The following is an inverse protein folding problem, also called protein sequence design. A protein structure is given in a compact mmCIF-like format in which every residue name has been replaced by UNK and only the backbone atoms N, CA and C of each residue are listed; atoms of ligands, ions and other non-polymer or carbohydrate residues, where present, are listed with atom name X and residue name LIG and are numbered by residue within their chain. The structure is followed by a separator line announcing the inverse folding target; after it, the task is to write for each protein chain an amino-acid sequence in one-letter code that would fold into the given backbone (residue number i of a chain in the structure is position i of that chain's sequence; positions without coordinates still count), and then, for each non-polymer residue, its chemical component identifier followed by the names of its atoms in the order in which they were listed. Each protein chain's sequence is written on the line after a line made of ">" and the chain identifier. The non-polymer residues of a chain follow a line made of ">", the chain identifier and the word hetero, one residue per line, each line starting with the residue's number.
data_IF_245543632564
#
_entry.id   IF_245543632564
#
_cell.length_a   1.000
_cell.length_b   1.000
_cell.length_c   1.000
_cell.angle_alpha   90.00
_cell.angle_beta   90.00
_cell.angle_gamma   90.00
#
_symmetry.space_group_name_H-M   'P 1'
#
loop_
_entity.id
_entity.type
_entity.pdbx_description
1 polymer ?
#
# COMPACT_ATOMS: atom_id res chain seq x y z
N UNK A 1 16.98 18.43 6.57
CA UNK A 1 16.40 17.20 5.99
C UNK A 1 16.76 16.01 7.11
N UNK A 2 16.38 14.87 7.27
CA UNK A 2 17.06 13.78 8.16
C UNK A 2 17.55 13.15 7.24
N UNK A 3 19.03 12.23 7.69
CA UNK A 3 19.34 11.51 7.00
C UNK A 3 18.62 10.53 6.61
N UNK A 4 19.04 9.48 5.75
CA UNK A 4 18.88 8.31 5.29
C UNK A 4 19.15 6.87 6.79
N UNK A 5 19.87 7.49 7.48
CA UNK A 5 19.89 6.70 8.97
C UNK A 5 19.02 7.16 9.51
N UNK A 6 18.61 8.27 10.02
CA UNK A 6 17.43 8.75 10.82
C UNK A 6 15.73 8.42 10.06
N UNK A 7 15.88 8.55 8.87
CA UNK A 7 14.51 8.06 8.73
C UNK A 7 14.76 6.60 8.78
N UNK A 8 15.55 5.76 9.54
CA UNK A 8 16.02 3.99 9.59
C UNK A 8 15.66 4.13 10.91
N UNK A 9 15.43 5.22 12.37
CA UNK A 9 15.23 4.78 13.38
C UNK A 9 14.00 5.63 14.65
N UNK A 10 12.82 5.24 13.38
CA UNK A 10 11.57 6.08 13.95
C UNK A 10 10.66 4.89 13.08
N UNK A 11 11.07 3.70 13.78
CA UNK A 11 9.94 2.70 12.99
C UNK A 11 9.30 2.51 14.48
N UNK A 12 7.83 3.12 13.96
CA UNK A 12 6.83 2.80 15.24
C UNK A 12 5.56 1.58 14.22
N UNK A 13 5.94 0.84 15.37
CA UNK A 13 5.74 -0.61 15.13
C UNK A 13 4.14 -0.91 15.18
N UNK A 14 2.94 -0.08 14.17
CA UNK A 14 1.87 -0.31 14.69
C UNK A 14 1.23 -0.76 13.42
N UNK A 15 1.56 -0.59 11.79
CA UNK A 15 0.36 -0.92 11.42
C UNK A 15 0.88 -2.41 10.73
N UNK A 16 0.13 -2.99 10.84
CA UNK A 16 0.21 -4.54 10.57
C UNK A 16 -0.41 -4.79 9.04
N UNK A 17 0.13 -3.90 8.48
CA UNK A 17 -0.15 -4.26 6.95
C UNK A 17 0.01 -6.37 5.97
N UNK A 18 -0.61 -6.83 5.78
CA UNK A 18 -0.58 -8.21 5.25
C UNK A 18 -0.27 -7.88 3.72
N UNK A 19 0.80 -8.43 3.13
CA UNK A 19 0.67 -8.55 1.47
C UNK A 19 -0.51 -8.04 0.64
N UNK A 20 -1.53 -8.53 0.98
CA UNK A 20 -3.20 -8.90 0.28
C UNK A 20 -3.11 -7.15 0.69
N UNK A 21 -3.51 -7.18 2.38
CA UNK A 21 -3.98 -5.61 2.67
C UNK A 21 -3.11 -4.28 2.10
N UNK A 22 -2.11 -4.95 1.56
CA UNK A 22 -0.93 -3.57 1.19
C UNK A 22 -1.49 -3.37 0.04
N UNK A 23 -1.70 -4.21 -1.09
CA UNK A 23 -1.75 -3.96 -2.32
C UNK A 23 -3.11 -3.26 -2.48
N UNK A 24 -4.33 -3.97 -1.85
CA UNK A 24 -5.67 -3.45 -1.83
C UNK A 24 -5.75 -2.16 -1.35
N UNK A 25 -5.03 -1.61 -0.30
CA UNK A 25 -4.67 -0.47 0.26
C UNK A 25 -4.10 0.89 -0.59
N UNK A 26 -2.88 0.34 -1.67
CA UNK A 26 -2.59 0.82 -2.56
C UNK A 26 -3.21 1.72 -3.58
N UNK A 27 -3.93 -0.03 -4.17
CA UNK A 27 -5.10 0.23 -4.98
C UNK A 27 -6.13 1.46 -4.62
N UNK A 28 -6.91 1.11 -3.92
CA UNK A 28 -7.70 2.10 -3.01
C UNK A 28 -7.50 3.89 -3.15
N UNK A 29 -5.96 4.00 -2.45
CA UNK A 29 -5.74 5.40 -2.41
C UNK A 29 -5.02 5.67 -3.67
N UNK A 30 -4.92 4.86 -5.13
CA UNK A 30 -5.31 5.38 -6.27
C UNK A 30 -6.66 5.61 -6.68
N UNK A 31 -7.19 5.63 -6.36
CA UNK A 31 -8.98 5.44 -6.75
C UNK A 31 -9.34 4.65 -7.75
N UNK A 32 -8.58 3.27 -7.49
CA UNK A 32 -8.45 2.40 -8.77
C UNK A 32 -9.95 0.76 -7.91
N UNK A 33 -10.86 1.14 -8.58
CA UNK A 33 -11.64 -0.32 -7.95
C UNK A 33 -10.92 -1.65 -8.37
N UNK A 34 -11.47 -3.19 -7.63
CA UNK A 34 -10.66 -4.32 -7.93
C UNK A 34 -11.13 -4.76 -9.41
N UNK A 35 -12.31 -4.29 -10.32
CA UNK A 35 -12.65 -3.93 -11.54
C UNK A 35 -11.89 -3.29 -12.69
N UNK A 36 -11.43 -2.07 -12.11
CA UNK A 36 -10.50 -0.99 -13.33
C UNK A 36 -8.97 -2.16 -13.32
N UNK A 37 -8.75 -2.62 -12.05
CA UNK A 37 -7.40 -3.33 -12.14
C UNK A 37 -7.82 -4.98 -13.28
N UNK A 38 -9.12 -5.69 -13.07
CA UNK A 38 -9.21 -6.59 -13.76
C UNK A 38 -9.25 -6.35 -15.55
N UNK A 39 -9.76 -5.13 -15.88
CA UNK A 39 -9.56 -4.66 -16.83
C UNK A 39 -8.81 -4.38 -17.50
N UNK A 40 -7.72 -3.87 -16.99
CA UNK A 40 -6.24 -3.17 -17.45
C UNK A 40 -5.06 -4.35 -17.18
N UNK A 41 -5.36 -5.98 -16.65
CA UNK A 41 -4.54 -6.92 -16.52
C UNK A 41 -4.62 -7.59 -17.66
N UNK A 42 -4.08 -8.03 -18.71
CA UNK A 42 -3.73 -8.58 -19.47
C UNK A 42 -3.18 -10.32 -19.35
N UNK A 43 -4.29 -11.25 -19.39
CA UNK A 43 -3.76 -12.37 -18.97
C UNK A 43 -3.64 -13.35 -20.01
N UNK A 44 -3.05 -14.39 -20.24
CA UNK A 44 -2.79 -15.04 -21.01
C UNK A 44 -2.65 -17.26 -20.64
N UNK A 45 -3.90 -17.96 -21.00
CA UNK A 45 -4.87 -17.45 -21.71
C UNK A 45 -6.02 -16.26 -21.24
N UNK A 46 -6.44 -15.88 -21.61
CA UNK A 46 -7.68 -14.74 -21.40
C UNK A 46 -7.99 -15.07 -20.44
N UNK A 47 -8.40 -14.88 -19.94
CA UNK A 47 -9.72 -15.42 -18.16
C UNK A 47 -10.79 -14.28 -18.37
N UNK A 48 -11.81 -14.48 -18.11
CA UNK A 48 -13.12 -13.66 -18.08
C UNK A 48 -12.49 -12.65 -16.90
N UNK A 49 -13.37 -11.54 -17.22
CA UNK A 49 -13.13 -10.52 -16.50
C UNK A 49 -13.58 -11.02 -14.61
N UNK A 50 -14.64 -11.20 -14.44
CA UNK A 50 -15.28 -11.74 -13.07
C UNK A 50 -14.62 -13.20 -12.40
N UNK A 51 -13.92 -13.99 -13.26
CA UNK A 51 -12.64 -15.04 -12.35
C UNK A 51 -11.27 -13.85 -12.05
N UNK A 52 -10.76 -13.18 -12.36
CA UNK A 52 -10.05 -12.16 -12.77
C UNK A 52 -10.60 -11.42 -11.37
N UNK A 53 -11.48 -10.49 -11.37
CA UNK A 53 -11.49 -9.99 -10.24
C UNK A 53 -11.96 -10.96 -8.90
N UNK A 54 -12.33 -12.27 -8.87
CA UNK A 54 -12.78 -13.13 -7.92
C UNK A 54 -11.08 -13.01 -7.36
N UNK A 55 -10.39 -13.79 -8.16
CA UNK A 55 -9.05 -14.08 -7.65
C UNK A 55 -8.35 -12.93 -7.23
N UNK A 56 -8.19 -11.35 -7.75
CA UNK A 56 -7.63 -10.62 -7.26
C UNK A 56 -8.42 -9.70 -5.47
N UNK A 57 -9.40 -10.34 -5.35
CA UNK A 57 -10.03 -10.12 -4.30
C UNK A 57 -9.32 -11.08 -3.36
N UNK A 58 -9.14 -12.81 -3.55
CA UNK A 58 -8.84 -13.03 -2.89
C UNK A 58 -7.02 -12.78 -2.18
N UNK A 59 -6.47 -12.66 -3.32
CA UNK A 59 -4.87 -11.79 -3.18
C UNK A 59 -4.81 -10.79 -2.04
N UNK A 60 -5.78 -9.85 -2.49
CA UNK A 60 -5.81 -8.77 -1.62
C UNK A 60 -6.45 -9.12 0.28
N UNK A 61 -7.08 -10.59 0.40
CA UNK A 61 -7.61 -11.19 1.55
C UNK A 61 -6.42 -11.77 1.95
N UNK A 62 -5.42 -12.24 1.54
CA UNK A 62 -4.01 -12.97 1.91
C UNK A 62 -4.61 -14.62 1.74
N UNK A 63 -5.97 -15.25 0.85
CA UNK A 63 -6.44 -15.85 0.59
C UNK A 63 -5.50 -17.06 -0.14
N UNK A 64 -4.72 -16.15 -0.67
CA UNK A 64 -3.68 -17.08 -1.86
C UNK A 64 -2.80 -16.03 -2.16
N UNK A 65 -1.38 -16.33 -2.01
CA UNK A 65 -0.06 -15.41 -2.31
C UNK A 65 -0.30 -15.23 -3.94
N UNK A 66 0.22 -13.68 -4.13
CA UNK A 66 0.28 -12.76 -5.59
C UNK A 66 1.83 -13.58 -6.14
N UNK A 67 1.70 -14.52 -7.15
CA UNK A 67 2.53 -14.54 -7.66
C UNK A 67 3.87 -13.71 -8.63
N UNK A 68 4.78 -14.02 -8.97
CA UNK A 68 5.57 -12.29 -9.57
C UNK A 68 4.99 -11.79 -11.02
N UNK A 69 4.86 -12.92 -11.65
CA UNK A 69 3.85 -12.57 -12.70
C UNK A 69 2.25 -11.68 -12.53
N UNK A 70 1.80 -12.41 -11.87
CA UNK A 70 0.59 -11.21 -10.81
C UNK A 70 1.27 -9.70 -10.37
N UNK A 71 2.59 -9.69 -9.49
CA UNK A 71 2.58 -8.77 -9.26
C UNK A 71 3.49 -7.78 -9.98
N UNK A 72 3.62 -8.21 -11.22
CA UNK A 72 4.31 -7.13 -12.70
C UNK A 72 3.35 -6.79 -12.80
N UNK A 73 2.05 -7.88 -13.37
CA UNK A 73 1.23 -7.19 -14.19
C UNK A 73 0.30 -5.85 -13.32
N UNK A 74 0.28 -6.15 -11.78
CA UNK A 74 -0.02 -5.08 -11.00
C UNK A 74 0.15 -3.86 -11.17
N UNK A 75 2.20 -3.64 -11.48
CA UNK A 75 2.93 -3.14 -11.48
C UNK A 75 2.65 -1.86 -12.42
N UNK A 76 1.56 -3.03 -13.65
CA UNK A 76 1.44 -1.93 -14.87
C UNK A 76 0.28 -1.02 -14.51
N UNK A 77 -0.13 -1.80 -13.44
CA UNK A 77 -1.89 -0.40 -14.02
C UNK A 77 -1.52 0.18 -12.33
N UNK A 78 -1.07 0.36 -11.56
CA UNK A 78 -1.18 0.83 -10.61
C UNK A 78 0.30 1.33 -9.38
N UNK A 79 0.83 2.22 -8.75
CA UNK A 79 1.99 2.11 -8.21
C UNK A 79 1.96 1.62 -6.50
N UNK A 80 2.89 0.78 -6.75
CA UNK A 80 3.08 0.67 -4.88
C UNK A 80 4.82 -0.31 -5.11
N UNK A 81 5.21 -0.19 -4.05
CA UNK A 81 6.77 -0.73 -3.73
C UNK A 81 6.71 -2.12 -3.59
N UNK A 82 7.80 -2.41 -4.81
CA UNK A 82 7.98 -4.00 -4.06
C UNK A 82 8.71 -4.27 -3.28
N UNK A 83 9.92 -3.75 -2.82
CA UNK A 83 10.51 -3.67 -1.66
C UNK A 83 9.67 -3.97 -0.52
N UNK A 84 8.65 -3.32 -0.34
CA UNK A 84 7.52 -3.34 0.57
C UNK A 84 6.76 -4.59 0.88
N UNK A 85 6.49 -5.07 -0.24
CA UNK A 85 5.56 -6.05 -0.41
C UNK A 85 6.45 -7.20 -0.37
N UNK A 86 7.41 -7.45 -0.31
CA UNK A 86 8.46 -8.56 -0.54
C UNK A 86 9.25 -8.82 0.85
N UNK A 87 8.86 -7.51 1.76
CA UNK A 87 9.09 -7.69 3.28
C UNK A 87 8.06 -8.38 4.06
N UNK A 88 7.23 -7.72 3.75
CA UNK A 88 5.11 -8.23 4.43
C UNK A 88 5.29 -9.61 3.47
N UNK A 89 5.75 -10.31 2.75
CA UNK A 89 5.79 -11.65 2.36
C UNK A 89 6.60 -12.56 3.04
N UNK A 90 8.06 -12.24 3.34
CA UNK A 90 9.10 -12.69 4.31
C UNK A 90 8.28 -12.91 5.62
N UNK A 91 7.54 -11.62 6.11
CA UNK A 91 7.03 -11.69 8.13
C UNK A 91 5.78 -12.49 7.51
N UNK A 92 5.20 -12.44 6.44
CA UNK A 92 4.19 -13.57 6.61
C UNK A 92 4.56 -14.55 6.76
N UNK A 93 5.54 -15.14 6.13
CA UNK A 93 6.41 -16.82 6.12
C UNK A 93 7.10 -16.72 7.41
N UNK A 94 7.29 -15.86 8.47
CA UNK A 94 7.86 -16.07 9.52
C UNK A 94 9.54 -16.21 9.37
N UNK A 95 9.65 -15.72 8.03
CA UNK A 95 11.13 -15.34 7.53
C UNK A 95 12.29 -14.48 7.91
N UNK A 96 10.97 -13.36 8.34
CA UNK A 96 11.53 -11.87 8.44
C UNK A 96 10.72 -11.09 10.09
N UNK A 97 11.27 -10.92 10.65
CA UNK A 97 11.08 -9.88 11.97
C UNK A 97 10.33 -8.94 11.25
N UNK A 98 8.93 -8.53 12.24
CA UNK A 98 8.27 -7.53 11.31
C UNK A 98 8.95 -5.81 11.73
N UNK A 99 9.91 -5.79 12.61
CA UNK A 99 11.29 -5.07 12.83
C UNK A 99 11.57 -3.85 11.48
N UNK A 100 11.65 -4.88 10.53
CA UNK A 100 12.23 -4.56 9.53
C UNK A 100 11.54 -4.45 8.53
N UNK A 101 10.19 -4.06 8.34
CA UNK A 101 9.27 -3.46 7.74
C UNK A 101 9.53 -2.10 7.23
N UNK A 102 10.01 -1.33 6.14
CA UNK A 102 10.31 -0.47 5.80
C UNK A 102 8.78 0.66 6.66
N UNK A 103 9.26 1.61 6.92
CA UNK A 103 7.63 2.79 7.31
C UNK A 103 6.62 3.03 5.83
N UNK A 104 5.56 2.73 6.38
CA UNK A 104 4.36 2.47 5.93
C UNK A 104 3.06 3.61 6.16
N UNK A 105 2.86 4.09 5.32
CA UNK A 105 1.32 5.12 6.15
C UNK A 105 0.23 4.02 5.91
N UNK A 106 -0.33 4.36 7.32
CA UNK A 106 -1.58 3.56 8.08
C UNK A 106 -2.90 4.10 6.62
N UNK A 107 -2.74 5.23 6.20
CA UNK A 107 -3.79 5.45 5.43
C UNK A 107 -3.66 4.79 4.05
N UNK A 108 -2.16 5.36 3.46
CA UNK A 108 -2.72 5.18 2.00
C UNK A 108 -1.51 4.35 1.88
N UNK A 109 -0.92 3.38 2.57
CA UNK A 109 0.34 2.33 2.68
C UNK A 109 1.64 3.05 1.70
N UNK A 110 1.63 4.19 1.25
CA UNK A 110 3.03 4.76 0.60
C UNK A 110 4.19 4.27 1.43
N UNK A 111 5.04 4.20 0.51
CA UNK A 111 6.78 4.52 1.26
C UNK A 111 7.66 5.69 1.19
N UNK A 112 8.68 5.47 1.45
CA UNK A 112 9.61 6.56 0.99
C UNK A 112 10.44 6.20 -0.49
N UNK A 113 9.62 4.80 -1.18
CA UNK A 113 10.35 4.80 -2.52
C UNK A 113 8.56 4.72 -3.07
N UNK A 114 8.05 4.82 -2.95
CA UNK A 114 6.57 5.11 -3.70
C UNK A 114 5.78 5.80 -2.49
N UNK A 115 6.32 7.30 -2.70
CA UNK A 115 5.45 8.29 -2.48
C UNK A 115 4.02 8.65 -2.80
N UNK A 116 2.83 8.63 -2.18
CA UNK A 116 1.77 9.07 -2.77
C UNK A 116 1.94 10.92 -3.43
N UNK A 117 0.86 11.42 -3.84
CA UNK A 117 1.08 12.95 -4.01
C UNK A 117 -0.16 13.26 -3.84
N UNK A 118 -0.03 14.83 -3.53
CA UNK A 118 -1.60 15.43 -3.30
C UNK A 118 -1.09 16.63 -3.80
N UNK A 119 -1.68 17.47 -4.02
CA UNK A 119 -1.99 18.95 -5.36
C UNK A 119 -0.64 18.73 -6.00
N UNK A 120 0.00 17.55 -6.09
CA UNK A 120 0.78 17.78 -7.54
C UNK A 120 2.36 17.50 -6.53
N UNK A 121 2.46 17.26 -5.41
CA UNK A 121 3.53 17.05 -4.83
C UNK A 121 3.85 16.17 -3.93
N UNK A 122 4.63 15.46 -3.79
CA UNK A 122 5.06 14.35 -3.32
C UNK A 122 4.85 14.23 -1.80
N UNK A 123 4.00 13.64 -1.08
CA UNK A 123 4.32 13.28 0.29
C UNK A 123 5.86 12.95 1.40
N UNK A 124 5.89 13.94 2.21
CA UNK A 124 6.60 13.61 2.81
C UNK A 124 6.44 12.73 4.39
N UNK A 125 6.96 12.52 5.33
CA UNK A 125 6.58 12.01 6.78
C UNK A 125 6.00 12.87 7.72
N UNK A 126 5.12 12.68 8.36
CA UNK A 126 4.46 13.69 9.81
C UNK A 126 5.59 12.80 10.56
N UNK A 127 5.96 13.68 11.41
CA UNK A 127 7.17 13.46 12.55
C UNK A 127 6.60 12.62 13.46
N UNK A 128 6.96 11.51 13.69
CA UNK A 128 6.73 10.60 15.00
C UNK A 128 5.38 10.11 14.94
N UNK A 129 5.03 9.57 13.10
CA UNK A 129 3.42 8.99 13.27
C UNK A 129 4.19 7.92 12.06
N UNK A 130 3.21 6.81 11.88
CA UNK A 130 3.33 6.49 10.62
C UNK A 130 2.27 7.31 9.66
N UNK A 131 2.30 7.91 9.13
CA UNK A 131 1.27 8.64 8.33
C UNK A 131 2.06 9.84 7.68
N UNK A 132 1.76 10.03 6.47
CA UNK A 132 2.88 10.66 5.59
C UNK A 132 1.53 12.13 5.71
N UNK A 133 2.31 13.02 5.11
CA UNK A 133 1.57 13.96 5.11
C UNK A 133 1.07 14.72 4.16
N UNK A 134 0.72 13.88 3.18
CA UNK A 134 -0.82 13.69 2.12
C UNK A 134 -1.77 13.62 2.59
N UNK A 135 -1.71 12.16 4.12
CA UNK A 135 -2.97 11.77 4.97
C UNK A 135 -3.18 12.53 5.65
N UNK A 136 -2.25 13.43 6.45
CA UNK A 136 -2.44 14.23 7.28
C UNK A 136 -4.20 14.82 7.98
N UNK A 137 -4.17 15.40 7.13
CA UNK A 137 -5.31 15.70 7.29
C UNK A 137 -6.50 15.09 7.54
N UNK A 138 -6.60 13.60 6.57
CA UNK A 138 -7.83 12.68 7.11
C UNK A 138 -7.55 11.53 8.31
N UNK A 139 -6.20 12.09 8.53
CA UNK A 139 -6.39 11.51 10.34
C UNK A 139 -6.88 12.54 11.40
N UNK A 140 -7.10 13.67 10.83
CA UNK A 140 -7.43 14.56 11.93
C UNK A 140 -9.02 13.86 11.91
N UNK A 141 -9.92 14.44 12.80
CA UNK A 141 -11.36 13.83 12.65
C UNK A 141 -12.05 15.41 13.29
N UNK A 142 -12.90 15.80 11.63
CA UNK A 142 -13.24 17.01 12.23
C UNK A 142 -13.65 17.19 13.31
N UNK A 143 -13.08 17.91 13.90
CA UNK A 143 -13.75 18.47 15.43
C UNK A 143 -14.78 19.65 15.07
N UNK A 144 -15.73 20.07 14.79
CA UNK A 144 -16.54 21.13 15.00
C UNK A 144 -17.36 21.49 13.59
N UNK A 145 -18.70 21.08 13.14
CA UNK A 145 -19.90 21.68 12.46
C UNK A 145 -20.65 21.88 13.46
N UNK A 146 -20.94 22.79 14.57
CA UNK A 146 -22.00 22.58 15.01
C UNK A 146 -22.03 24.90 15.36
N UNK A 147 -22.50 25.40 15.48
CA UNK A 147 -22.85 27.15 15.72
C UNK A 147 -22.67 27.43 14.19
N UNK A 148 -24.01 28.12 13.26
CA UNK A 148 -24.85 28.80 13.79
C UNK A 148 -25.97 28.11 13.28
#
# INVERSE_FOLDING_TARGET
>A
MPTIAEARTTWTATVRFTPGSYLKTRRTAQLLSVHDVAARIATHPHLPEHDLVAWLERIEADVVPASIHTIDALRSVYRFDRSVLDSLAAIARGERDPIHTPRICRICACSWRCSCRRDGEECGWVAGQDLCTACEQRAVPSTGAAAE
#
